data_IF_758590440398
#
_entry.id   IF_758590440398
#
_cell.length_a   1.000
_cell.length_b   1.000
_cell.length_c   1.000
_cell.angle_alpha   90.00
_cell.angle_beta   90.00
_cell.angle_gamma   90.00
#
_symmetry.space_group_name_H-M   'P 1'
#
loop_
_entity.id
_entity.type
_entity.pdbx_description
1 polymer ?
#
# COMPACT_ATOMS: atom_id res chain seq x y z
N UNK A 1 1.65 -19.64 -0.55
CA UNK A 1 0.73 -19.71 0.60
C UNK A 1 1.04 -18.56 1.14
N UNK A 2 0.47 -17.34 1.57
CA UNK A 2 1.01 -16.13 2.08
C UNK A 2 0.45 -16.73 3.45
N UNK A 3 1.42 -16.60 4.71
CA UNK A 3 1.38 -17.01 5.91
C UNK A 3 0.10 -16.15 6.95
N UNK A 4 -0.13 -14.70 5.99
CA UNK A 4 -0.68 -13.63 6.97
C UNK A 4 -1.86 -13.76 5.78
N UNK A 5 -3.40 -13.04 6.13
CA UNK A 5 -4.49 -13.00 5.17
C UNK A 5 -4.72 -11.27 5.63
N UNK A 6 -5.09 -10.28 4.82
CA UNK A 6 -5.64 -9.20 5.55
C UNK A 6 -7.33 -9.39 5.06
N UNK A 7 -8.15 -9.69 5.94
CA UNK A 7 -9.62 -9.38 6.11
C UNK A 7 -10.38 -8.51 5.99
N UNK A 8 -10.54 -7.60 5.30
CA UNK A 8 -11.54 -6.45 5.57
C UNK A 8 -12.96 -6.45 5.90
N UNK A 9 -13.56 -7.99 6.06
CA UNK A 9 -14.71 -8.00 5.72
C UNK A 9 -15.82 -6.73 6.98
N UNK A 10 -15.45 -6.60 8.25
CA UNK A 10 -15.93 -6.26 8.89
C UNK A 10 -16.22 -4.81 8.33
N UNK A 11 -15.52 -3.92 7.59
CA UNK A 11 -15.50 -2.57 7.63
C UNK A 11 -16.48 -2.42 6.34
N UNK A 12 -17.19 -3.62 5.21
CA UNK A 12 -18.13 -3.05 4.11
C UNK A 12 -19.11 -2.49 4.17
N UNK A 13 -19.59 -2.28 5.98
CA UNK A 13 -20.85 -1.71 5.92
C UNK A 13 -20.92 0.29 6.55
N UNK A 14 -19.31 0.25 6.22
CA UNK A 14 -18.78 1.77 6.39
C UNK A 14 -17.60 2.47 4.98
N UNK A 15 -16.97 1.29 4.47
CA UNK A 15 -16.82 1.38 2.85
C UNK A 15 -17.10 0.65 2.12
N UNK A 16 -17.04 1.17 0.78
CA UNK A 16 -17.57 0.51 -0.55
C UNK A 16 -16.40 -0.11 -1.14
N UNK A 17 -16.72 -1.13 -2.25
CA UNK A 17 -15.43 -1.80 -3.18
C UNK A 17 -14.83 -0.24 -3.71
N UNK A 18 -15.96 0.60 -4.07
CA UNK A 18 -15.62 1.58 -5.23
C UNK A 18 -14.51 2.37 -4.72
N UNK A 19 -14.58 3.25 -3.28
CA UNK A 19 -14.09 3.87 -2.72
C UNK A 19 -12.79 2.79 -2.35
N UNK A 20 -12.04 1.63 -2.43
CA UNK A 20 -10.98 1.22 -2.59
C UNK A 20 -10.38 1.26 -3.88
N UNK A 21 -11.24 1.04 -5.09
CA UNK A 21 -10.43 1.29 -6.42
C UNK A 21 -10.37 3.07 -6.60
N UNK A 22 -10.83 3.74 -6.04
CA UNK A 22 -10.48 5.33 -6.27
C UNK A 22 -9.39 5.44 -5.72
N UNK A 23 -8.65 5.24 -4.31
CA UNK A 23 -7.08 5.19 -4.20
C UNK A 23 -5.98 4.35 -4.60
N UNK A 24 -6.68 3.55 -5.80
CA UNK A 24 -5.91 3.06 -6.61
C UNK A 24 -4.41 3.27 -7.03
N UNK A 25 -4.93 4.65 -7.94
CA UNK A 25 -3.77 5.12 -8.54
C UNK A 25 -2.95 6.24 -7.53
N UNK A 26 -3.42 6.32 -6.44
CA UNK A 26 -2.50 7.13 -5.16
C UNK A 26 -1.83 6.00 -4.98
N UNK A 27 -2.13 4.56 -4.58
CA UNK A 27 -1.34 3.78 -4.12
C UNK A 27 -0.24 3.16 -5.06
N UNK A 28 -0.45 2.96 -6.39
CA UNK A 28 0.53 2.87 -7.35
C UNK A 28 1.45 3.83 -7.39
N UNK A 29 1.26 5.24 -7.28
CA UNK A 29 2.25 6.70 -7.58
C UNK A 29 2.98 6.11 -6.44
N UNK A 30 2.25 5.62 -4.63
CA UNK A 30 3.47 5.92 -3.45
C UNK A 30 3.88 4.18 -3.63
N UNK A 31 3.58 3.34 -4.09
CA UNK A 31 4.52 2.09 -4.57
C UNK A 31 5.81 2.55 -5.38
N UNK A 32 5.56 2.86 -6.42
CA UNK A 32 7.00 3.73 -7.08
C UNK A 32 7.89 4.43 -6.58
N UNK A 33 7.21 5.48 -6.19
CA UNK A 33 7.90 6.20 -5.19
C UNK A 33 9.01 5.39 -3.85
N UNK A 34 8.43 4.60 -3.24
CA UNK A 34 9.07 3.78 -2.66
C UNK A 34 9.88 2.48 -3.01
N UNK A 35 9.45 1.98 -4.41
CA UNK A 35 10.39 0.79 -4.54
C UNK A 35 11.59 2.07 -5.84
N UNK A 36 11.33 2.72 -5.91
CA UNK A 36 12.17 3.91 -6.86
C UNK A 36 13.55 4.41 -5.74
N UNK A 37 13.26 4.43 -4.70
CA UNK A 37 13.80 5.01 -3.67
C UNK A 37 13.80 6.93 -4.25
N UNK A 38 12.84 7.30 -4.31
CA UNK A 38 12.27 8.46 -4.42
C UNK A 38 11.38 8.99 -3.28
N UNK A 39 10.99 10.50 -3.26
CA UNK A 39 9.99 11.35 -2.71
C UNK A 39 10.50 11.84 -1.24
N UNK A 40 10.03 12.56 -0.25
CA UNK A 40 10.39 12.87 0.53
C UNK A 40 10.98 11.74 1.68
N UNK A 41 11.95 11.49 2.57
CA UNK A 41 12.70 11.05 3.56
C UNK A 41 13.23 9.82 2.79
N UNK A 42 13.38 9.57 1.36
CA UNK A 42 14.16 8.79 0.87
C UNK A 42 15.30 7.98 0.71
N UNK A 43 16.50 8.61 1.90
CA UNK A 43 17.20 8.45 2.46
C UNK A 43 17.19 7.16 3.73
N UNK A 44 15.82 6.65 4.21
CA UNK A 44 15.72 5.80 5.07
C UNK A 44 14.84 4.86 4.72
N UNK A 45 15.03 4.42 3.28
CA UNK A 45 14.09 3.59 2.54
C UNK A 45 15.17 1.99 2.59
N UNK A 46 15.99 2.08 3.24
CA UNK A 46 16.97 0.88 3.51
C UNK A 46 16.34 -0.51 4.16
N UNK A 47 15.26 -0.12 4.52
CA UNK A 47 14.37 -1.53 4.77
C UNK A 47 13.20 -2.06 4.01
N UNK A 48 13.08 -1.39 2.86
CA UNK A 48 12.76 -2.34 1.98
C UNK A 48 13.10 -3.31 0.90
N UNK A 49 14.15 -3.10 1.14
CA UNK A 49 14.74 -4.55 0.28
C UNK A 49 15.82 -5.32 1.57
N UNK A 50 15.42 -5.16 2.61
CA UNK A 50 15.55 -6.59 3.93
C UNK A 50 14.53 -7.68 3.94
N UNK A 51 14.32 -8.77 4.39
CA UNK A 51 13.53 -9.52 4.40
C UNK A 51 12.21 -9.25 5.38
#
# INVERSE_FOLDING_TARGET
MSAVTFDYSATKKFISQDEVKFITAQTEAAKKEVLDGNGAGNDFLGWVDLP
#
